data_IF_591956426081
#
_entry.id   IF_591956426081
#
_cell.length_a   1.000
_cell.length_b   1.000
_cell.length_c   1.000
_cell.angle_alpha   90.00
_cell.angle_beta   90.00
_cell.angle_gamma   90.00
#
_symmetry.space_group_name_H-M   'P 1'
#
loop_
_entity.id
_entity.type
_entity.pdbx_description
1 polymer ?
#
# COMPACT_ATOMS: atom_id res chain seq x y z
N UNK A 1 6.00 5.04 -25.88
CA UNK A 1 4.57 4.94 -24.87
C UNK A 1 4.87 5.25 -23.90
N UNK A 2 4.83 6.83 -23.59
CA UNK A 2 4.56 7.17 -22.03
C UNK A 2 3.90 6.22 -21.13
N UNK A 3 4.68 5.83 -20.03
CA UNK A 3 4.11 4.97 -18.79
C UNK A 3 3.97 5.87 -17.78
N UNK A 4 2.72 6.38 -18.19
CA UNK A 4 2.16 7.49 -16.93
C UNK A 4 2.51 6.66 -15.48
N UNK A 5 3.30 7.17 -14.97
CA UNK A 5 3.45 6.43 -13.68
C UNK A 5 2.04 7.64 -12.51
N UNK A 6 0.83 7.48 -13.00
CA UNK A 6 -0.18 8.41 -12.53
C UNK A 6 -0.58 8.15 -11.60
N UNK A 7 -0.04 6.87 -10.85
CA UNK A 7 -0.63 5.93 -9.36
C UNK A 7 0.18 6.83 -8.23
N UNK A 8 1.53 7.39 -8.58
CA UNK A 8 2.36 7.73 -8.17
C UNK A 8 2.31 8.99 -7.70
N UNK A 9 2.51 9.31 -8.69
CA UNK A 9 1.61 11.19 -8.43
C UNK A 9 0.19 11.66 -7.81
N UNK A 10 -0.27 10.46 -8.16
CA UNK A 10 -1.51 10.08 -7.45
C UNK A 10 -1.63 10.06 -5.94
N UNK A 11 -0.70 8.95 -5.57
CA UNK A 11 -0.18 8.43 -4.14
C UNK A 11 0.45 9.86 -3.73
N UNK A 12 1.29 10.22 -4.35
CA UNK A 12 2.12 11.28 -3.83
C UNK A 12 1.25 12.61 -3.07
N UNK A 13 0.21 12.92 -4.09
CA UNK A 13 -0.53 14.34 -3.68
C UNK A 13 -1.37 13.36 -2.47
N UNK A 14 -1.80 12.39 -2.73
CA UNK A 14 -2.80 11.93 -1.30
C UNK A 14 -1.74 11.57 0.12
N UNK A 15 -0.83 11.65 0.01
CA UNK A 15 0.15 11.49 0.93
C UNK A 15 0.36 13.06 1.41
N UNK A 16 0.58 14.16 0.28
CA UNK A 16 0.39 15.57 0.44
C UNK A 16 -0.45 16.33 1.36
N UNK A 17 -1.85 15.42 1.34
CA UNK A 17 -3.13 15.90 1.80
C UNK A 17 -2.94 15.23 3.08
N UNK A 18 -3.43 14.09 3.43
CA UNK A 18 -3.36 12.98 4.40
C UNK A 18 -2.16 13.37 5.88
N UNK A 19 -0.90 13.38 4.94
CA UNK A 19 0.32 14.31 6.36
C UNK A 19 0.17 12.57 7.01
N UNK A 20 0.71 11.61 6.69
CA UNK A 20 0.52 10.63 7.34
C UNK A 20 2.05 10.30 8.01
N UNK A 21 1.22 10.18 9.64
CA UNK A 21 2.73 10.15 10.60
C UNK A 21 3.38 8.52 10.49
N UNK A 22 2.79 7.66 9.90
CA UNK A 22 3.65 6.60 9.31
C UNK A 22 3.21 6.21 8.33
N UNK A 23 3.62 6.42 7.50
CA UNK A 23 4.11 5.40 6.05
C UNK A 23 4.55 3.97 5.95
N UNK A 24 3.88 3.23 5.22
CA UNK A 24 4.95 1.82 5.06
C UNK A 24 4.33 1.44 3.54
N UNK A 25 5.98 1.43 2.87
CA UNK A 25 5.57 0.71 1.01
C UNK A 25 6.12 -0.55 1.67
N UNK A 26 5.33 -1.52 0.44
CA UNK A 26 5.54 -2.82 0.70
C UNK A 26 6.43 -3.12 -0.54
N UNK A 27 7.47 -3.60 -1.30
CA UNK A 27 8.01 -3.56 -2.67
C UNK A 27 8.35 -2.18 -2.58
N UNK A 28 9.98 -2.09 -2.87
CA UNK A 28 10.30 -0.31 -2.94
C UNK A 28 11.34 -0.65 -4.61
N UNK A 29 11.42 -2.07 -5.04
CA UNK A 29 12.38 -1.38 -6.29
C UNK A 29 13.42 -0.53 -6.17
N UNK A 30 13.37 0.54 -6.88
CA UNK A 30 14.20 1.94 -6.92
C UNK A 30 13.84 3.08 -6.07
N UNK A 31 12.82 2.66 -5.09
CA UNK A 31 12.38 3.90 -4.04
C UNK A 31 11.99 5.03 -4.60
N UNK A 32 11.85 5.26 -6.35
CA UNK A 32 11.14 6.20 -6.81
C UNK A 32 9.52 7.06 -5.82
N UNK A 33 9.01 6.07 -5.61
CA UNK A 33 7.52 6.77 -4.75
C UNK A 33 7.89 7.06 -3.19
N UNK A 34 8.71 5.68 -2.69
CA UNK A 34 8.98 6.06 -1.43
C UNK A 34 9.82 7.45 -0.90
N UNK A 35 11.20 7.81 -1.56
CA UNK A 35 11.96 9.11 -1.75
C UNK A 35 10.90 10.33 -2.28
N UNK A 36 9.68 10.05 -2.94
CA UNK A 36 8.71 11.50 -2.99
C UNK A 36 7.69 11.58 -1.86
N UNK A 37 7.48 10.81 -0.78
CA UNK A 37 6.49 10.37 0.20
C UNK A 37 7.53 11.53 1.54
N UNK A 38 8.72 11.02 1.72
CA UNK A 38 9.48 11.64 2.60
C UNK A 38 8.93 13.08 2.71
N UNK A 39 8.52 14.14 2.47
CA UNK A 39 8.67 15.08 2.67
C UNK A 39 6.80 15.51 3.35
N UNK A 40 6.43 14.17 3.09
CA UNK A 40 5.08 14.04 3.71
C UNK A 40 4.35 13.39 5.02
N UNK A 41 5.22 12.66 5.01
CA UNK A 41 5.02 11.90 6.49
C UNK A 41 6.49 12.59 7.64
N UNK A 42 6.04 11.75 8.71
CA UNK A 42 6.58 11.80 9.82
C UNK A 42 7.78 10.62 9.75
N UNK A 43 7.20 9.74 9.66
CA UNK A 43 8.17 7.94 9.60
C UNK A 43 8.01 7.63 8.37
N UNK A 44 8.69 6.68 7.52
CA UNK A 44 8.61 5.81 6.29
C UNK A 44 9.38 4.62 6.75
N UNK A 45 8.44 3.29 6.36
CA UNK A 45 9.27 1.90 6.14
C UNK A 45 9.11 1.71 5.16
N UNK A 46 10.33 1.45 4.59
CA UNK A 46 10.22 0.46 2.84
C UNK A 46 10.85 -1.14 3.61
N UNK A 47 10.34 -1.72 2.99
CA UNK A 47 10.39 -2.94 3.15
C UNK A 47 10.62 -3.94 1.50
N UNK A 48 11.64 -4.49 1.57
CA UNK A 48 12.26 -5.35 0.53
C UNK A 48 12.90 -6.40 0.57
N UNK A 49 12.98 -7.86 -0.38
CA UNK A 49 13.85 -8.66 -0.15
C UNK A 49 15.12 -8.23 -0.95
N UNK A 50 15.04 -7.23 -2.16
CA UNK A 50 16.59 -7.03 -2.16
C UNK A 50 17.43 -5.87 -1.53
N UNK A 51 18.40 -6.08 -0.78
CA UNK A 51 19.07 -5.62 -0.30
C UNK A 51 19.70 -4.06 -1.54
N UNK A 52 19.74 -3.83 -2.76
CA UNK A 52 19.83 -3.29 -3.81
C UNK A 52 18.91 -2.02 -3.38
N UNK A 53 17.58 -2.52 -3.57
CA UNK A 53 16.60 -1.63 -2.96
C UNK A 53 16.82 -0.07 -1.76
N UNK A 54 17.37 -1.03 -0.96
CA UNK A 54 17.75 -0.30 0.30
C UNK A 54 18.78 1.22 -0.49
N UNK A 55 19.59 0.32 -1.47
CA UNK A 55 20.42 1.48 -1.65
C UNK A 55 20.26 2.50 -2.87
N UNK A 56 18.82 2.50 -2.99
CA UNK A 56 17.82 3.81 -3.54
C UNK A 56 17.09 4.14 -2.56
N UNK A 57 16.93 4.33 -1.43
CA UNK A 57 16.56 5.05 -0.06
C UNK A 57 17.52 6.05 0.19
N UNK A 58 16.27 7.16 -0.04
CA UNK A 58 17.18 8.36 0.36
C UNK A 58 17.02 8.74 1.67
N UNK A 59 18.46 8.37 2.38
CA UNK A 59 18.51 8.41 4.05
C UNK A 59 18.62 9.32 4.83
N UNK A 60 17.30 9.71 5.84
CA UNK A 60 16.74 10.58 6.61
C UNK A 60 16.44 9.86 7.87
N UNK A 61 16.37 11.07 8.94
CA UNK A 61 16.16 10.61 10.22
C UNK A 61 14.38 10.14 10.06
N UNK A 62 14.05 10.03 9.53
CA UNK A 62 12.50 9.66 9.32
C UNK A 62 12.29 8.14 8.33
N UNK A 63 13.12 7.98 7.83
CA UNK A 63 13.09 6.70 6.64
C UNK A 63 14.44 5.71 7.62
N UNK A 64 13.65 4.36 7.42
CA UNK A 64 13.99 2.77 7.38
C UNK A 64 13.61 1.98 6.48
N UNK A 65 14.80 1.46 6.21
CA UNK A 65 14.69 0.35 5.27
C UNK A 65 14.80 -1.06 6.21
N UNK A 66 13.54 -2.11 5.96
CA UNK A 66 13.77 -3.12 6.59
C UNK A 66 13.94 -4.20 5.03
N UNK A 67 15.32 -5.12 5.46
CA UNK A 67 15.36 -5.96 4.53
C UNK A 67 15.44 -7.59 4.73
N UNK A 68 13.69 -7.65 3.84
CA UNK A 68 13.12 -8.92 4.37
C UNK A 68 12.02 -9.08 3.35
N UNK A 69 11.60 -10.12 3.56
CA UNK A 69 9.94 -10.85 3.15
C UNK A 69 8.92 -10.17 3.75
N UNK A 70 7.89 -9.26 2.97
CA UNK A 70 6.70 -8.91 4.27
C UNK A 70 5.84 -9.40 5.21
N UNK A 71 5.83 -10.71 5.24
CA UNK A 71 5.75 -11.85 6.12
C UNK A 71 6.75 -11.33 7.31
N UNK A 72 7.96 -11.33 6.93
CA UNK A 72 8.90 -11.28 7.84
C UNK A 72 8.62 -9.37 8.75
N UNK A 73 8.33 -8.87 8.17
CA UNK A 73 8.10 -7.33 8.41
C UNK A 73 6.91 -7.57 9.57
N UNK A 74 5.81 -8.13 9.18
CA UNK A 74 4.54 -8.16 9.77
C UNK A 74 4.90 -8.75 11.02
N UNK A 75 5.73 -9.90 11.09
CA UNK A 75 6.14 -10.43 12.60
C UNK A 75 6.82 -9.71 13.53
N UNK A 76 7.62 -8.80 12.50
CA UNK A 76 8.21 -7.87 13.48
C UNK A 76 7.28 -6.88 14.25
N UNK A 77 6.07 -6.51 13.38
CA UNK A 77 5.12 -5.26 13.97
C UNK A 77 4.27 -5.98 14.60
N UNK A 78 3.91 -7.43 14.53
CA UNK A 78 3.14 -8.25 15.52
C UNK A 78 3.90 -8.10 17.29
N UNK A 79 5.34 -8.02 17.02
CA UNK A 79 6.04 -7.82 17.88
C UNK A 79 6.31 -6.85 18.70
N UNK A 80 6.65 -6.14 17.67
CA UNK A 80 6.46 -3.85 18.26
C UNK A 80 5.55 -3.64 17.69
N UNK A 81 4.38 -3.81 18.24
CA UNK A 81 3.01 -2.90 17.41
C UNK A 81 3.33 -1.13 16.93
N UNK A 82 2.93 -0.88 16.19
CA UNK A 82 3.11 0.54 15.67
C UNK A 82 1.53 1.19 14.92
N UNK A 83 1.39 1.82 14.50
CA UNK A 83 -0.12 2.03 14.03
C UNK A 83 0.59 2.94 12.65
N UNK A 84 -0.29 1.92 11.86
CA UNK A 84 0.00 2.58 10.20
C UNK A 84 -0.74 3.59 9.72
N UNK A 85 -0.64 4.79 8.96
CA UNK A 85 -1.28 5.71 8.17
C UNK A 85 -1.92 5.45 7.02
N UNK A 86 -1.11 5.35 7.09
CA UNK A 86 -1.02 5.04 5.16
C UNK A 86 0.52 3.64 4.48
N UNK A 87 -0.39 2.50 4.38
CA UNK A 87 0.43 1.42 3.00
C UNK A 87 0.36 1.10 2.25
N UNK A 88 1.12 1.40 1.71
CA UNK A 88 1.02 0.89 0.24
C UNK A 88 1.58 -0.56 -0.03
N UNK A 89 1.13 -1.32 -0.96
CA UNK A 89 1.66 -2.70 -1.30
C UNK A 89 1.71 -3.06 -2.87
N UNK A 90 3.19 -3.18 -3.19
CA UNK A 90 2.95 -3.31 -4.39
C UNK A 90 4.68 -4.61 -4.28
N UNK A 91 4.99 -5.49 -3.84
CA UNK A 91 5.70 -6.25 -3.41
C UNK A 91 5.41 -7.77 -4.42
N UNK A 92 4.81 -8.59 -4.15
CA UNK A 92 4.95 -9.46 -5.17
C UNK A 92 2.91 -9.40 -5.74
N UNK A 93 3.23 -9.74 -7.22
CA UNK A 93 1.96 -9.31 -7.51
C UNK A 93 0.68 -10.49 -7.64
N UNK A 94 1.24 -11.71 -7.19
CA UNK A 94 -0.03 -12.81 -6.77
C UNK A 94 -1.12 -12.33 -6.16
N UNK A 95 -1.92 -13.04 -6.26
CA UNK A 95 -3.36 -12.86 -5.82
C UNK A 95 -2.96 -13.13 -4.14
N UNK A 96 -2.61 -14.53 -3.83
CA UNK A 96 -1.97 -14.86 -2.50
C UNK A 96 -1.22 -14.20 -2.15
N UNK A 97 -0.33 -13.25 -2.47
CA UNK A 97 0.78 -12.64 -1.89
C UNK A 97 -0.10 -11.15 -0.90
N UNK A 98 -0.68 -10.82 -2.46
CA UNK A 98 -1.72 -9.23 -2.21
C UNK A 98 -2.91 -9.77 -0.97
N UNK A 99 -3.37 -10.44 -0.67
CA UNK A 99 -4.13 -10.93 -0.25
C UNK A 99 -3.60 -11.15 1.27
N UNK A 100 -2.79 -11.90 1.53
CA UNK A 100 -1.86 -12.06 2.65
C UNK A 100 -1.85 -11.02 3.26
N UNK A 101 -0.91 -9.97 2.61
CA UNK A 101 -0.14 -8.68 2.73
C UNK A 101 -1.37 -7.99 3.58
N UNK A 102 -2.31 -7.75 2.69
CA UNK A 102 -3.40 -6.93 3.39
C UNK A 102 -4.26 -7.14 4.64
N UNK A 103 -4.20 -8.80 5.04
CA UNK A 103 -4.60 -9.75 6.08
C UNK A 103 -3.49 -9.57 7.32
N UNK A 104 -2.08 -9.32 7.31
CA UNK A 104 -1.16 -9.06 7.70
C UNK A 104 -0.97 -7.76 8.50
N UNK A 105 -1.46 -6.85 7.59
CA UNK A 105 -1.10 -5.13 8.02
C UNK A 105 -2.76 -4.56 8.44
N UNK A 106 -3.89 -5.45 8.25
CA UNK A 106 -5.06 -4.46 8.54
C UNK A 106 -5.21 -4.38 9.81
N UNK A 107 -4.67 -5.21 10.71
CA UNK A 107 -4.82 -5.02 12.34
C UNK A 107 -4.19 -3.73 13.12
N UNK A 108 -3.00 -3.29 12.24
CA UNK A 108 -2.19 -2.33 12.01
C UNK A 108 -2.49 -1.00 11.33
N UNK A 109 -3.32 -1.13 10.72
CA UNK A 109 -3.88 0.32 9.94
C UNK A 109 -4.63 0.94 11.17
N UNK A 110 -4.17 2.33 11.22
CA UNK A 110 -4.83 3.00 11.99
C UNK A 110 -6.26 3.23 11.75
N UNK A 111 -7.35 3.82 12.31
CA UNK A 111 -8.93 4.30 12.17
C UNK A 111 -8.61 5.33 11.39
N UNK A 112 -9.23 5.11 9.92
CA UNK A 112 -9.66 6.08 8.82
C UNK A 112 -8.24 5.81 8.14
N UNK A 113 -6.76 5.06 8.65
CA UNK A 113 -6.48 5.05 7.55
C UNK A 113 -6.25 4.54 5.98
N UNK A 114 -5.03 4.25 5.14
CA UNK A 114 -5.38 3.76 3.75
C UNK A 114 -4.57 2.91 3.62
N UNK A 115 -4.95 1.81 2.89
CA UNK A 115 -4.23 0.60 2.35
C UNK A 115 -4.36 0.83 1.05
N UNK A 116 -3.57 0.78 -0.07
CA UNK A 116 -2.99 1.51 -1.17
C UNK A 116 -3.06 0.01 -1.82
N UNK A 117 -3.36 -0.94 -2.61
CA UNK A 117 -2.99 -1.98 -3.78
C UNK A 117 -2.57 -1.01 -5.10
N UNK A 118 -1.39 -1.68 -5.72
CA UNK A 118 -1.02 -1.51 -6.66
C UNK A 118 -1.59 -2.80 -8.06
N UNK A 119 -1.03 -2.76 -9.56
CA UNK A 119 -1.92 -3.13 -10.09
C UNK A 119 -2.56 -4.60 -10.19
N UNK A 120 -4.00 -3.26 -9.84
CA UNK A 120 -5.30 -4.01 -9.38
C UNK A 120 -6.29 -3.58 -10.61
N UNK A 121 -5.97 -3.23 -12.18
CA UNK A 121 -6.58 -3.20 -13.16
C UNK A 121 -5.83 -2.98 -14.22
N UNK A 122 -5.61 -4.40 -14.47
CA UNK A 122 -4.56 -4.28 -16.05
C UNK A 122 -5.31 -4.45 -17.20
N UNK A 123 -4.85 -3.23 -18.03
CA UNK A 123 -5.85 -2.64 -19.31
C UNK A 123 -5.69 -4.37 -20.47
N UNK A 124 -4.97 -4.89 -20.44
CA UNK A 124 -4.95 -5.77 -21.53
C UNK A 124 -4.28 -7.50 -21.09
N UNK A 125 -4.36 -8.79 -21.89
CA UNK A 125 -4.16 -9.93 -21.01
C UNK A 125 -2.48 -9.89 -21.51
N UNK A 126 -1.31 -9.59 -21.59
CA UNK A 126 -0.05 -8.82 -21.33
C UNK A 126 0.24 -8.85 -20.23
N UNK A 127 -1.34 -7.94 -19.89
CA UNK A 127 -0.39 -7.51 -18.12
C UNK A 127 -0.70 -8.14 -16.83
N UNK A 128 -1.44 -9.58 -17.26
CA UNK A 128 -1.28 -10.66 -16.53
C UNK A 128 -0.43 -11.52 -16.08
N UNK A 129 0.52 -11.35 -16.99
CA UNK A 129 1.57 -11.93 -16.48
C UNK A 129 2.43 -11.52 -15.41
N UNK A 130 3.24 -12.93 -14.40
CA UNK A 130 4.32 -12.05 -13.33
C UNK A 130 4.90 -10.90 -13.41
N UNK A 131 5.50 -10.81 -14.89
CA UNK A 131 6.33 -9.56 -14.53
C UNK A 131 5.57 -8.28 -14.71
N UNK A 132 4.17 -8.52 -14.63
CA UNK A 132 3.69 -7.06 -14.84
C UNK A 132 2.17 -6.99 -13.09
N UNK A 133 1.18 -7.33 -13.73
CA UNK A 133 0.27 -6.58 -12.95
C UNK A 133 0.03 -8.21 -12.29
N UNK A 134 0.61 -8.98 -13.02
CA UNK A 134 0.35 -10.81 -12.31
C UNK A 134 -1.18 -10.90 -12.02
N UNK A 135 -1.76 -11.48 -11.03
CA UNK A 135 -2.80 -11.61 -10.99
C UNK A 135 -3.53 -10.76 -9.34
N UNK A 136 -2.75 -9.90 -8.70
CA UNK A 136 -2.93 -8.67 -7.67
C UNK A 136 -4.72 -8.11 -7.67
N UNK A 137 -5.49 -8.45 -9.16
CA UNK A 137 -6.44 -7.50 -9.42
C UNK A 137 -7.56 -8.81 -9.18
N UNK A 138 -6.94 -9.76 -8.83
CA UNK A 138 -8.25 -10.89 -8.38
C UNK A 138 -8.22 -10.90 -6.96
N UNK A 139 -7.13 -10.34 -6.07
CA UNK A 139 -7.18 -10.26 -4.41
C UNK A 139 -8.00 -8.83 -4.61
N UNK A 140 -7.96 -8.06 -4.98
CA UNK A 140 -9.07 -6.24 -5.04
C UNK A 140 -10.07 -7.22 -5.07
N UNK A 141 -10.66 -7.88 -5.79
CA UNK A 141 -11.95 -8.35 -6.32
C UNK A 141 -12.42 -9.29 -5.50
N UNK A 142 -11.62 -10.02 -4.92
CA UNK A 142 -11.99 -11.02 -3.58
C UNK A 142 -12.15 -9.55 -2.21
N UNK A 143 -11.55 -8.93 -1.71
CA UNK A 143 -11.76 -8.20 -1.26
C UNK A 143 -12.77 -7.10 -1.22
N UNK A 144 -12.95 -6.71 -2.67
CA UNK A 144 -14.62 -6.09 -2.55
C UNK A 144 -15.93 -6.97 -2.03
N UNK A 145 -15.70 -8.06 -2.82
CA UNK A 145 -16.50 -8.74 -2.20
C UNK A 145 -16.89 -9.21 -0.26
N UNK A 146 -15.78 -9.18 0.02
CA UNK A 146 -15.49 -9.38 1.72
C UNK A 146 -15.95 -7.87 2.39
N UNK A 147 -16.20 -6.97 1.58
CA UNK A 147 -16.00 -5.54 2.11
C UNK A 147 -17.20 -5.42 3.11
N UNK A 148 -17.24 -5.39 4.05
CA UNK A 148 -18.49 -5.27 5.12
C UNK A 148 -18.46 -3.44 5.87
N UNK A 149 -18.34 -3.47 7.18
CA UNK A 149 -18.32 -2.76 8.06
C UNK A 149 -16.96 -1.87 8.58
N UNK A 150 -16.45 -3.08 8.45
CA UNK A 150 -14.48 -3.12 8.57
C UNK A 150 -13.83 -1.91 7.63
N UNK A 151 -14.02 -2.02 6.14
CA UNK A 151 -13.80 -1.06 5.23
C UNK A 151 -14.27 -0.68 4.02
N UNK A 152 -13.87 0.43 3.66
CA UNK A 152 -14.29 0.49 2.38
C UNK A 152 -13.44 0.41 1.43
N UNK A 153 -13.57 0.23 -0.19
CA UNK A 153 -12.95 0.17 -1.02
C UNK A 153 -13.29 0.32 -2.50
N UNK A 154 -12.44 0.57 -3.14
CA UNK A 154 -12.49 1.68 -4.63
C UNK A 154 -11.52 1.23 -5.32
N UNK A 155 -11.45 0.41 -6.40
CA UNK A 155 -10.70 0.83 -7.46
C UNK A 155 -10.59 2.25 -8.80
N UNK A 156 -9.51 2.38 -8.94
CA UNK A 156 -9.58 3.68 -9.63
C UNK A 156 -8.74 3.02 -11.22
N UNK A 157 -9.86 2.64 -12.25
CA UNK A 157 -9.79 1.75 -13.29
C UNK A 157 -9.12 2.54 -14.34
N UNK A 158 -7.89 2.93 -14.05
CA UNK A 158 -6.37 3.43 -15.10
C UNK A 158 -5.64 2.53 -14.84
N UNK A 159 -5.24 1.59 -16.06
CA UNK A 159 -4.02 0.47 -15.94
C UNK A 159 -2.71 1.42 -15.22
N UNK A 160 -1.84 0.80 -15.06
CA UNK A 160 -2.24 -0.90 -13.82
C UNK A 160 -3.17 -1.10 -13.25
N UNK A 161 -3.76 -0.07 -12.27
CA UNK A 161 -4.67 0.04 -11.83
C UNK A 161 -4.63 0.24 -9.98
N UNK A 162 -4.87 1.01 -9.23
CA UNK A 162 -5.01 1.24 -8.09
C UNK A 162 -6.17 1.14 -6.69
N UNK A 163 -5.91 0.51 -6.03
CA UNK A 163 -7.04 0.15 -5.33
C UNK A 163 -7.16 0.66 -4.12
N UNK A 164 -7.64 1.53 -3.66
CA UNK A 164 -7.75 2.17 -2.05
C UNK A 164 -8.96 1.56 -1.22
N UNK A 165 -8.24 1.50 -0.06
CA UNK A 165 -9.49 0.95 0.77
C UNK A 165 -9.28 2.06 2.27
N UNK A 166 -10.26 2.07 2.91
CA UNK A 166 -9.77 3.01 3.57
C UNK A 166 -10.49 1.91 4.98
N UNK A 167 -10.12 2.11 6.29
CA UNK A 167 -10.33 1.14 7.29
C UNK A 167 -11.48 2.22 8.03
N UNK A 168 -12.04 1.86 8.17
CA UNK A 168 -13.48 2.39 9.24
C UNK A 168 -12.73 1.82 10.49
N UNK A 169 -13.43 2.32 11.53
CA UNK A 169 -13.25 2.00 13.01
C UNK A 169 -14.94 2.13 13.34
N UNK A 170 -15.15 3.47 13.35
CA UNK A 170 -16.59 3.83 14.13
C UNK A 170 -16.94 4.80 13.43
N UNK A 171 -18.30 4.74 12.82
CA UNK A 171 -19.21 5.80 12.62
C UNK A 171 -19.18 7.54 13.48
N UNK A 172 -18.65 8.25 12.69
CA UNK A 172 -18.69 9.81 13.53
C UNK A 172 -19.91 9.84 14.05
N UNK A 173 -19.95 10.38 15.22
CA UNK A 173 -20.91 10.33 16.01
C UNK A 173 -22.09 11.31 15.60
N UNK A 174 -22.31 12.04 14.35
CA UNK A 174 -22.87 12.61 14.16
C UNK A 174 -23.32 12.06 12.80
N UNK A 175 -22.62 11.03 12.14
CA UNK A 175 -23.16 10.11 10.72
C UNK A 175 -23.95 9.21 11.42
N UNK A 176 -24.14 8.81 12.93
CA UNK A 176 -25.57 7.79 13.09
C UNK A 176 -26.94 8.94 12.90
N UNK A 177 -27.00 10.10 13.05
CA UNK A 177 -28.03 10.88 13.03
C UNK A 177 -28.91 11.28 11.74
N UNK A 178 -27.68 11.08 10.72
CA UNK A 178 -28.34 10.84 9.56
C UNK A 178 -29.08 10.18 8.81
#
# INVERSE_FOLDING_TARGET
MVVLNWHEDFIVHLASLVRPKVYVELGLYHCALFNRIIPFAEQLVGVDISMEAGNYMQQSSKTRFFKGTTQEFAREVESNPFQIDMLFIDADHSKEAVAQDFKDFFPFVAPHGLILLHDTHPGNEQMIQPEWCGTAYLAAEELLKESGSAYELMTIPISPGLTICRKRQVQLSWQEKL
#
